data_IF_478500170087
#
_entry.id   IF_478500170087
#
_cell.length_a   1.000
_cell.length_b   1.000
_cell.length_c   1.000
_cell.angle_alpha   90.00
_cell.angle_beta   90.00
_cell.angle_gamma   90.00
#
_symmetry.space_group_name_H-M   'P 1'
#
loop_
_entity.id
_entity.type
_entity.pdbx_description
1 polymer ?
#
# COMPACT_ATOMS: atom_id res chain seq x y z
N UNK A 1 2.34 7.88 15.95
CA UNK A 1 3.27 7.28 14.58
C UNK A 1 1.99 7.60 12.97
N UNK A 2 2.48 7.79 12.03
CA UNK A 2 1.90 7.73 10.81
C UNK A 2 1.10 6.92 10.28
N UNK A 3 1.22 5.52 11.34
CA UNK A 3 0.03 4.49 10.67
C UNK A 3 -1.07 4.95 11.73
N UNK A 4 -1.11 5.40 12.60
CA UNK A 4 -2.35 6.08 13.64
C UNK A 4 -3.42 6.96 12.80
N UNK A 5 -2.22 8.11 12.40
CA UNK A 5 -3.03 9.24 11.14
C UNK A 5 -3.70 8.74 9.92
N UNK A 6 -3.10 7.75 9.37
CA UNK A 6 -3.81 7.05 8.30
C UNK A 6 -4.78 6.12 8.32
N UNK A 7 -4.81 5.65 9.97
CA UNK A 7 -6.14 4.69 10.40
C UNK A 7 -7.22 6.05 10.52
N UNK A 8 -7.17 6.70 10.77
CA UNK A 8 -7.93 7.91 11.87
C UNK A 8 -8.58 9.14 10.36
N UNK A 9 -8.09 9.00 8.90
CA UNK A 9 -8.74 9.25 7.71
C UNK A 9 -8.85 8.29 7.20
N UNK A 10 -9.52 7.03 7.54
CA UNK A 10 -10.10 5.91 6.84
C UNK A 10 -8.95 5.09 6.25
N UNK A 11 -7.65 4.92 5.55
CA UNK A 11 -7.11 4.80 4.73
C UNK A 11 -6.03 3.55 5.52
N UNK A 12 -7.26 2.83 5.91
CA UNK A 12 -6.63 1.52 6.75
C UNK A 12 -5.79 0.33 6.39
N UNK A 13 -6.12 0.30 5.08
CA UNK A 13 -4.91 -0.84 4.01
C UNK A 13 -3.32 -0.27 3.90
N UNK A 14 -3.62 1.17 3.84
CA UNK A 14 -2.57 2.17 3.59
C UNK A 14 -1.69 2.55 5.41
N UNK A 15 -1.97 1.86 6.52
CA UNK A 15 -1.52 2.05 7.69
C UNK A 15 -0.71 0.73 8.04
N UNK A 16 -1.28 -0.42 7.25
CA UNK A 16 -1.31 -1.96 7.27
C UNK A 16 -0.02 -2.13 6.59
N UNK A 17 0.14 -1.25 4.82
CA UNK A 17 1.38 -1.50 4.63
C UNK A 17 2.58 -0.79 5.02
N UNK A 18 2.05 0.48 5.73
CA UNK A 18 3.60 1.29 6.55
C UNK A 18 4.06 0.07 7.70
N UNK A 19 3.01 -0.08 8.55
CA UNK A 19 3.39 -1.18 9.28
C UNK A 19 4.44 -2.09 8.60
N UNK A 20 3.89 -3.01 8.00
CA UNK A 20 4.52 -4.28 6.85
C UNK A 20 6.12 -3.75 6.47
N UNK A 21 6.22 -2.46 6.11
CA UNK A 21 6.80 -2.29 5.45
C UNK A 21 8.35 -1.31 6.70
N UNK A 22 7.85 -0.72 7.71
CA UNK A 22 8.28 -0.91 9.26
C UNK A 22 9.07 -2.20 9.47
N UNK A 23 7.91 -2.56 9.22
CA UNK A 23 8.68 -4.43 10.03
C UNK A 23 10.07 -4.66 9.04
N UNK A 24 9.64 -5.03 7.93
CA UNK A 24 10.64 -5.33 6.51
C UNK A 24 11.96 -4.53 6.78
N UNK A 25 11.74 -3.26 6.88
CA UNK A 25 13.09 -1.74 7.54
C UNK A 25 13.74 -2.48 9.07
N UNK A 26 12.97 -2.95 9.57
CA UNK A 26 13.81 -3.32 10.63
C UNK A 26 14.46 -4.45 10.97
N UNK A 27 14.37 -5.26 10.20
CA UNK A 27 14.72 -6.31 10.15
C UNK A 27 16.22 -6.31 9.54
N UNK A 28 17.14 -6.47 10.32
CA UNK A 28 18.53 -6.40 10.62
C UNK A 28 18.67 -6.90 11.75
N UNK A 29 18.34 -8.24 12.18
CA UNK A 29 18.36 -9.62 12.85
C UNK A 29 20.22 -9.54 13.10
N UNK A 30 20.12 -9.87 14.15
CA UNK A 30 22.07 -10.36 14.96
C UNK A 30 22.16 -11.53 15.19
N UNK A 31 22.76 -12.22 15.08
CA UNK A 31 23.04 -14.00 15.63
C UNK A 31 23.57 -13.68 17.03
N UNK A 32 23.54 -14.65 17.44
CA UNK A 32 23.65 -14.63 19.24
C UNK A 32 25.23 -14.20 19.56
N UNK A 33 26.07 -13.75 18.59
CA UNK A 33 27.55 -13.18 18.57
C UNK A 33 26.99 -11.43 17.73
N UNK A 34 26.22 -11.34 17.87
CA UNK A 34 26.17 -10.02 17.37
C UNK A 34 26.17 -9.55 16.11
N UNK A 35 26.67 -10.41 15.32
CA UNK A 35 26.68 -10.65 13.75
C UNK A 35 25.36 -10.27 12.59
N UNK A 36 25.49 -9.33 12.27
CA UNK A 36 23.93 -8.73 11.24
C UNK A 36 23.99 -10.55 10.45
N UNK A 37 22.80 -11.21 10.46
CA UNK A 37 22.19 -11.49 9.57
C UNK A 37 21.79 -10.67 8.15
N UNK A 38 21.74 -12.34 7.06
CA UNK A 38 21.60 -11.71 6.07
C UNK A 38 20.28 -11.04 5.91
N UNK A 39 20.07 -9.80 5.22
CA UNK A 39 18.57 -9.12 5.28
C UNK A 39 17.56 -9.39 4.22
N UNK A 40 16.69 -9.94 4.98
CA UNK A 40 15.90 -10.60 3.83
C UNK A 40 15.05 -9.52 2.61
N UNK A 41 16.35 -8.97 2.04
CA UNK A 41 15.91 -8.08 0.63
C UNK A 41 14.44 -8.00 -0.34
N UNK A 42 14.31 -9.49 -0.38
CA UNK A 42 12.88 -9.83 -0.73
C UNK A 42 11.83 -9.38 -0.27
N UNK A 43 11.51 -9.72 0.88
CA UNK A 43 10.51 -9.40 1.82
C UNK A 43 9.80 -7.76 1.81
N UNK A 44 11.55 -7.04 2.10
CA UNK A 44 11.36 -6.12 2.10
C UNK A 44 11.31 -5.49 0.87
N UNK A 45 11.70 -5.31 -0.40
CA UNK A 45 11.38 -4.93 -1.76
C UNK A 45 9.70 -5.17 -2.38
N UNK A 46 9.05 -6.29 -1.83
CA UNK A 46 7.72 -6.35 -1.62
C UNK A 46 6.93 -5.77 -0.78
N UNK A 47 7.42 -5.36 0.24
CA UNK A 47 6.31 -4.80 0.80
C UNK A 47 6.85 -3.06 0.46
N UNK A 48 7.61 -2.63 -0.35
CA UNK A 48 8.08 -1.37 -0.50
C UNK A 48 7.44 -1.32 -1.98
N UNK A 49 7.13 -2.62 -3.02
CA UNK A 49 6.40 -2.50 -4.13
C UNK A 49 5.18 -2.65 -3.43
N UNK A 50 4.16 -3.19 -3.03
CA UNK A 50 2.85 -3.10 -2.16
C UNK A 50 2.38 -1.69 -1.59
N UNK A 51 3.38 -1.24 -0.98
CA UNK A 51 3.22 0.30 -0.49
C UNK A 51 3.12 1.56 -1.76
N UNK A 52 3.69 1.34 -3.12
CA UNK A 52 4.35 2.09 -3.76
C UNK A 52 2.42 2.04 -4.94
N UNK A 53 2.27 0.80 -5.21
CA UNK A 53 1.39 0.12 -5.77
C UNK A 53 0.03 0.88 -5.45
N UNK A 54 -0.01 1.05 -3.99
CA UNK A 54 -1.11 0.82 -3.69
C UNK A 54 -1.78 2.80 -3.01
N UNK A 55 -0.20 3.41 -3.47
CA UNK A 55 -0.10 5.00 -3.16
C UNK A 55 -0.74 5.50 -4.69
N UNK A 56 0.38 4.96 -5.25
CA UNK A 56 -0.26 5.63 -7.08
C UNK A 56 -2.08 5.00 -6.87
N UNK A 57 -2.54 3.90 -6.77
CA UNK A 57 -4.28 3.76 -7.07
C UNK A 57 -4.29 4.74 -5.82
N UNK A 58 -4.41 5.23 -4.97
CA UNK A 58 -4.95 5.92 -4.05
C UNK A 58 -5.16 7.19 -4.47
N UNK A 59 -3.71 7.85 -4.85
CA UNK A 59 -3.70 9.06 -5.46
C UNK A 59 -5.02 9.19 -6.36
N UNK A 60 -5.06 8.34 -7.55
CA UNK A 60 -5.56 7.94 -8.77
C UNK A 60 -6.71 8.10 -8.51
N UNK A 61 -7.49 7.25 -7.44
CA UNK A 61 -9.32 7.36 -6.90
C UNK A 61 -9.32 8.80 -6.35
N UNK A 62 -8.20 9.19 -5.55
CA UNK A 62 -9.00 10.65 -4.68
C UNK A 62 -8.61 11.99 -6.17
N UNK A 63 -8.31 11.72 -6.71
CA UNK A 63 -8.08 12.69 -7.81
C UNK A 63 -9.34 12.42 -8.80
N UNK A 64 -9.33 11.09 -9.36
CA UNK A 64 -11.16 11.41 -9.89
C UNK A 64 -12.18 11.49 -9.27
N UNK A 65 -11.89 11.60 -7.88
CA UNK A 65 -13.33 11.53 -7.05
C UNK A 65 -13.34 13.36 -6.69
N UNK A 66 -12.22 13.67 -6.56
CA UNK A 66 -11.73 15.22 -6.61
C UNK A 66 -12.63 16.28 -7.76
N UNK A 67 -12.17 15.26 -8.88
CA UNK A 67 -12.30 16.03 -10.00
C UNK A 67 -13.73 15.54 -10.80
N UNK A 68 -14.77 14.87 -9.96
CA UNK A 68 -16.05 14.60 -10.11
C UNK A 68 -16.21 13.49 -11.64
N UNK A 69 -14.94 13.02 -12.47
CA UNK A 69 -14.79 12.20 -13.38
C UNK A 69 -15.73 10.59 -12.67
N UNK A 70 -16.54 10.53 -13.18
CA UNK A 70 -17.74 9.36 -12.86
C UNK A 70 -17.06 8.13 -13.25
N UNK A 71 -17.33 6.96 -12.42
CA UNK A 71 -16.94 5.67 -13.27
C UNK A 71 -17.29 5.35 -14.43
N UNK A 72 -16.62 4.98 -15.67
CA UNK A 72 -17.16 4.53 -16.34
C UNK A 72 -18.27 4.02 -16.60
N UNK A 73 -19.15 4.38 -17.57
CA UNK A 73 -20.60 3.39 -17.55
C UNK A 73 -20.18 2.13 -17.54
N UNK A 74 -21.38 1.14 -16.94
CA UNK A 74 -20.83 -0.49 -17.14
C UNK A 74 -21.51 -0.57 -18.49
N UNK A 75 -20.85 -1.45 -19.39
CA UNK A 75 -22.02 -1.83 -20.84
C UNK A 75 -23.19 -1.62 -20.96
N UNK A 76 -23.84 -1.41 -21.54
CA UNK A 76 -25.50 -1.39 -21.72
C UNK A 76 -25.69 -2.77 -22.19
N UNK A 77 -26.51 -3.43 -21.94
CA UNK A 77 -26.89 -4.76 -22.61
C UNK A 77 -27.42 -4.13 -23.91
N UNK A 78 -27.48 -5.44 -24.94
CA UNK A 78 -28.04 -4.48 -26.27
C UNK A 78 -29.59 -4.49 -26.22
N UNK A 79 -29.97 -3.95 -27.32
CA UNK A 79 -31.44 -3.38 -27.15
C UNK A 79 -32.28 -5.07 -27.12
N UNK A 80 -33.39 -4.99 -27.08
CA UNK A 80 -34.15 -6.00 -27.18
C UNK A 80 -34.76 -6.42 -28.76
N UNK A 81 -34.38 -7.57 -29.10
CA UNK A 81 -34.74 -6.95 -30.68
C UNK A 81 -36.61 -7.39 -30.80
#
# INVERSE_FOLDING_TARGET
GDGARLRRHGLTTAAALLDDLHAAAAVRSRDAFGRLLPTDTDRFARSWLAAAVYTDTVERSLCATGWGVPAPPLPLPPPAA
#
